data_IF_479156465064
#
_entry.id   IF_479156465064
#
_cell.length_a   1.000
_cell.length_b   1.000
_cell.length_c   1.000
_cell.angle_alpha   90.00
_cell.angle_beta   90.00
_cell.angle_gamma   90.00
#
_symmetry.space_group_name_H-M   'P 1'
#
loop_
_entity.id
_entity.type
_entity.pdbx_description
1 polymer ?
#
# COMPACT_ATOMS: atom_id res chain seq x y z
N UNK A 1 -17.80 -9.63 -15.43
CA UNK A 1 -17.56 -8.85 -14.18
C UNK A 1 -16.54 -8.18 -13.91
N UNK A 2 -16.25 -7.63 -13.47
CA UNK A 2 -14.65 -7.08 -13.06
C UNK A 2 -14.50 -7.50 -11.33
N UNK A 3 -13.30 -7.58 -10.72
CA UNK A 3 -13.09 -7.34 -9.81
C UNK A 3 -13.51 -6.66 -8.73
N UNK A 4 -13.48 -5.52 -9.06
CA UNK A 4 -13.99 -4.24 -8.19
C UNK A 4 -15.21 -4.62 -8.61
N UNK A 5 -16.01 -4.73 -8.97
CA UNK A 5 -17.44 -4.95 -8.76
C UNK A 5 -17.69 -6.04 -7.97
N UNK A 6 -16.75 -7.29 -8.12
CA UNK A 6 -17.12 -8.50 -7.29
C UNK A 6 -16.94 -8.13 -5.62
N UNK A 7 -16.12 -7.27 -5.57
CA UNK A 7 -16.02 -6.53 -4.26
C UNK A 7 -17.00 -6.04 -3.25
N UNK A 8 -18.23 -5.96 -4.20
CA UNK A 8 -19.45 -5.29 -3.48
C UNK A 8 -20.74 -6.60 -2.92
N UNK A 9 -19.88 -7.37 -2.99
CA UNK A 9 -20.61 -8.93 -2.88
C UNK A 9 -19.69 -9.70 -1.68
N UNK A 10 -18.61 -8.84 -0.95
CA UNK A 10 -18.17 -9.09 0.79
C UNK A 10 -18.84 -8.50 1.42
N UNK A 11 -19.71 -7.38 1.61
CA UNK A 11 -20.21 -6.53 2.14
C UNK A 11 -21.80 -7.09 1.90
N UNK A 12 -22.18 -6.43 3.33
CA UNK A 12 -23.65 -6.62 3.42
C UNK A 12 -24.46 -5.97 2.41
N UNK A 13 -25.55 -6.56 1.66
CA UNK A 13 -26.40 -5.47 0.71
C UNK A 13 -27.14 -4.73 1.66
N UNK A 14 -27.37 -3.81 1.79
CA UNK A 14 -28.69 -2.87 2.17
C UNK A 14 -29.73 -2.92 1.55
N UNK A 15 -30.92 -3.08 1.85
CA UNK A 15 -32.41 -3.73 1.56
C UNK A 15 -32.34 -2.38 0.19
N UNK A 16 -32.84 -3.20 -1.20
CA UNK A 16 -33.21 -2.60 -2.01
C UNK A 16 -34.65 -1.58 -1.68
N UNK A 17 -34.86 -1.15 -0.79
CA UNK A 17 -36.62 -0.58 -1.36
C UNK A 17 -36.59 0.48 -3.03
N UNK A 18 -37.13 -0.42 -3.67
CA UNK A 18 -37.56 0.29 -5.03
C UNK A 18 -38.80 -0.42 -5.38
N UNK A 19 -39.42 0.85 -6.09
CA UNK A 19 -41.04 0.28 -6.53
C UNK A 19 -41.22 -0.10 -8.06
N UNK A 20 -39.63 -0.77 -8.41
CA UNK A 20 -39.67 -1.41 -9.55
C UNK A 20 -40.10 -2.33 -9.77
N UNK A 21 -40.80 -3.37 -10.51
CA UNK A 21 -41.13 -4.36 -10.52
C UNK A 21 -39.72 -5.49 -10.74
N UNK A 22 -39.88 -6.61 -9.92
CA UNK A 22 -38.43 -7.46 -9.96
C UNK A 22 -38.52 -7.93 -11.22
N UNK A 23 -37.09 -7.83 -12.02
CA UNK A 23 -37.31 -7.88 -13.11
C UNK A 23 -37.15 -9.56 -13.50
N UNK A 24 -37.77 -9.79 -14.29
CA UNK A 24 -37.99 -11.48 -14.29
C UNK A 24 -36.77 -12.13 -15.15
N UNK A 25 -35.75 -11.01 -15.78
CA UNK A 25 -34.90 -11.68 -16.71
C UNK A 25 -33.71 -12.62 -15.74
N UNK A 26 -33.39 -13.79 -16.39
CA UNK A 26 -32.69 -14.48 -15.64
C UNK A 26 -31.08 -14.45 -15.54
N UNK A 27 -30.43 -13.45 -16.44
CA UNK A 27 -29.25 -13.57 -17.11
C UNK A 27 -28.79 -12.53 -16.16
N UNK A 28 -28.92 -12.38 -15.16
CA UNK A 28 -28.50 -11.61 -13.80
C UNK A 28 -27.49 -12.77 -13.39
N UNK A 29 -26.25 -12.67 -13.00
CA UNK A 29 -25.26 -13.86 -11.59
C UNK A 29 -25.71 -13.69 -10.53
N UNK A 30 -26.11 -14.54 -9.53
CA UNK A 30 -26.58 -14.64 -8.93
C UNK A 30 -25.62 -14.66 -7.95
N UNK A 31 -25.58 -14.58 -6.44
CA UNK A 31 -24.69 -14.72 -5.33
C UNK A 31 -23.70 -16.06 -5.27
N UNK A 32 -24.71 -16.87 -5.61
CA UNK A 32 -23.70 -18.53 -5.85
C UNK A 32 -23.11 -18.27 -7.22
N UNK A 33 -23.63 -17.94 -8.20
CA UNK A 33 -22.18 -17.91 -9.39
C UNK A 33 -20.79 -17.25 -9.03
N UNK A 34 -21.06 -16.24 -8.13
CA UNK A 34 -20.05 -14.92 -7.94
C UNK A 34 -19.63 -15.70 -7.16
N UNK A 35 -19.68 -16.63 -6.03
CA UNK A 35 -18.57 -17.41 -5.38
C UNK A 35 -18.25 -18.82 -5.77
N UNK A 36 -18.40 -19.07 -6.80
CA UNK A 36 -18.23 -19.91 -8.14
C UNK A 36 -17.31 -19.59 -8.67
N UNK A 37 -17.43 -18.21 -9.69
CA UNK A 37 -16.95 -17.86 -10.11
C UNK A 37 -15.15 -16.97 -9.26
N UNK A 38 -15.78 -16.72 -8.04
CA UNK A 38 -14.50 -16.31 -7.88
C UNK A 38 -13.51 -17.69 -7.20
N UNK A 39 -14.00 -19.02 -6.64
CA UNK A 39 -13.41 -20.03 -5.80
C UNK A 39 -12.65 -20.57 -7.84
N UNK A 40 -13.15 -20.36 -8.68
CA UNK A 40 -12.33 -20.69 -9.75
C UNK A 40 -11.44 -19.99 -10.30
N UNK A 41 -11.87 -18.09 -10.11
CA UNK A 41 -10.46 -17.09 -10.59
C UNK A 41 -9.52 -17.82 -9.21
N UNK A 42 -9.36 -17.87 -8.13
CA UNK A 42 -8.61 -18.18 -6.61
C UNK A 42 -7.70 -19.29 -7.13
N UNK A 43 -8.65 -20.16 -8.10
CA UNK A 43 -7.40 -21.63 -8.57
C UNK A 43 -6.87 -21.51 -10.04
N UNK A 44 -7.47 -20.45 -10.92
CA UNK A 44 -6.45 -20.05 -11.76
C UNK A 44 -5.16 -18.76 -11.79
N UNK A 45 -5.44 -17.75 -11.12
CA UNK A 45 -5.01 -16.83 -10.87
C UNK A 45 -5.22 -16.21 -9.92
N UNK A 46 -4.41 -17.18 -8.37
CA UNK A 46 -4.25 -17.24 -7.17
C UNK A 46 -3.51 -16.15 -6.75
N UNK A 47 -1.91 -16.01 -7.18
CA UNK A 47 -1.62 -14.50 -7.05
C UNK A 47 -2.16 -13.27 -7.36
N UNK A 48 -2.50 -13.25 -7.97
CA UNK A 48 -3.68 -11.81 -8.43
C UNK A 48 -4.49 -11.57 -7.64
N UNK A 49 -5.38 -12.93 -7.60
CA UNK A 49 -7.10 -12.77 -6.86
C UNK A 49 -6.65 -12.20 -5.04
N UNK A 50 -5.49 -13.11 -4.51
CA UNK A 50 -4.74 -12.91 -2.96
C UNK A 50 -4.45 -11.31 -3.71
N UNK A 51 -3.65 -11.04 -4.08
CA UNK A 51 -2.94 -9.54 -4.03
C UNK A 51 -3.87 -8.41 -3.97
N UNK A 52 -5.23 -9.03 -4.69
CA UNK A 52 -6.06 -7.82 -5.40
C UNK A 52 -7.18 -7.55 -3.59
N UNK A 53 -7.27 -9.34 -3.10
CA UNK A 53 -8.12 -9.11 -1.79
C UNK A 53 -6.93 -8.72 -0.60
N UNK A 54 -5.81 -8.85 -0.66
CA UNK A 54 -5.40 -8.15 0.25
C UNK A 54 -5.13 -6.59 0.35
N UNK A 55 -4.80 -6.05 -0.76
CA UNK A 55 -4.98 -4.52 -1.28
C UNK A 55 -6.52 -4.01 -0.83
N UNK A 56 -7.60 -4.56 -1.20
CA UNK A 56 -8.76 -4.22 -0.77
C UNK A 56 -9.00 -4.32 0.54
N UNK A 57 -8.27 -5.01 1.65
CA UNK A 57 -8.60 -5.22 3.06
C UNK A 57 -9.45 -6.06 3.17
N UNK A 58 -9.96 -6.92 2.63
CA UNK A 58 -11.00 -7.89 2.65
C UNK A 58 -10.82 -9.17 3.70
N UNK A 59 -9.55 -9.52 3.26
CA UNK A 59 -8.41 -10.60 4.33
C UNK A 59 -6.83 -10.50 4.11
N UNK A 60 -7.09 -10.76 5.56
CA UNK A 60 -5.52 -10.61 6.24
C UNK A 60 -4.36 -11.96 5.36
N UNK A 61 -5.51 -13.21 5.33
CA UNK A 61 -4.63 -14.20 4.92
C UNK A 61 -4.00 -13.86 3.58
N UNK A 62 -5.47 -13.75 2.82
CA UNK A 62 -4.87 -13.62 1.09
C UNK A 62 -3.97 -12.26 1.69
N UNK A 63 -3.40 -11.22 2.06
CA UNK A 63 -2.66 -10.34 1.76
C UNK A 63 -1.01 -11.38 2.01
N UNK A 64 -0.83 -11.96 3.34
CA UNK A 64 -0.10 -12.67 3.53
C UNK A 64 0.35 -14.25 2.66
N UNK A 65 -0.89 -15.14 1.81
CA UNK A 65 -0.57 -15.67 0.76
C UNK A 65 0.07 -14.52 -0.35
N UNK A 66 -0.56 -13.63 -0.87
CA UNK A 66 0.27 -13.15 -2.04
C UNK A 66 1.55 -12.65 -1.65
N UNK A 67 2.20 -12.49 -0.54
CA UNK A 67 3.56 -12.46 -0.40
C UNK A 67 3.90 -13.79 -0.14
N UNK A 68 3.54 -14.60 -0.08
CA UNK A 68 4.23 -16.02 -0.44
C UNK A 68 4.81 -16.48 -1.06
N UNK A 69 3.59 -15.90 -2.17
CA UNK A 69 3.48 -16.61 -3.57
C UNK A 69 5.09 -15.75 -4.73
N UNK A 70 4.62 -14.59 -4.25
CA UNK A 70 5.63 -13.39 -4.92
C UNK A 70 7.07 -14.25 -4.41
N UNK A 71 7.12 -14.44 -3.16
CA UNK A 71 8.83 -15.14 -2.24
C UNK A 71 9.12 -16.02 -2.95
N UNK A 72 8.07 -16.79 -3.69
CA UNK A 72 8.28 -18.02 -4.58
C UNK A 72 8.58 -17.70 -5.76
N UNK A 73 8.17 -16.71 -6.65
CA UNK A 73 8.27 -16.50 -7.92
C UNK A 73 9.64 -16.01 -7.92
N UNK A 74 9.85 -14.74 -6.47
CA UNK A 74 11.49 -14.20 -7.13
C UNK A 74 12.24 -14.82 -6.42
N UNK A 75 12.01 -16.30 -5.51
CA UNK A 75 12.97 -17.53 -5.26
C UNK A 75 13.45 -17.73 -6.72
N UNK A 76 12.63 -17.99 -7.62
CA UNK A 76 13.22 -18.50 -8.83
C UNK A 76 13.59 -18.00 -9.85
N UNK A 77 13.64 -16.91 -9.83
CA UNK A 77 14.03 -15.31 -10.47
C UNK A 77 15.54 -14.66 -10.18
N UNK A 78 15.65 -14.86 -8.82
CA UNK A 78 16.82 -14.03 -7.91
C UNK A 78 18.01 -14.71 -8.38
N UNK A 79 18.25 -15.73 -9.38
CA UNK A 79 19.70 -16.31 -10.44
C UNK A 79 19.63 -15.24 -10.98
N UNK A 80 19.00 -14.69 -11.94
CA UNK A 80 19.22 -13.63 -12.72
C UNK A 80 20.14 -12.35 -12.03
N UNK A 81 20.29 -12.43 -10.94
CA UNK A 81 20.85 -10.85 -10.65
C UNK A 81 21.64 -11.44 -9.48
N UNK A 82 23.33 -11.68 -10.06
CA UNK A 82 24.38 -11.62 -9.89
C UNK A 82 24.63 -11.40 -8.28
N UNK A 83 24.00 -10.15 -7.31
CA UNK A 83 24.04 -9.65 -6.02
C UNK A 83 23.53 -10.41 -5.18
N UNK A 84 22.32 -11.40 -5.99
CA UNK A 84 20.98 -12.11 -5.27
C UNK A 84 21.63 -13.83 -4.72
N UNK A 85 22.41 -13.73 -6.61
CA UNK A 85 22.60 -15.37 -6.90
C UNK A 85 23.32 -15.60 -5.96
N UNK A 86 24.54 -14.91 -5.11
CA UNK A 86 25.93 -14.76 -4.19
C UNK A 86 25.15 -15.27 -3.41
N UNK A 87 24.18 -14.53 -2.42
CA UNK A 87 23.51 -15.02 -1.11
C UNK A 87 23.58 -16.11 -0.61
N UNK A 88 23.72 -16.61 0.88
CA UNK A 88 23.74 -17.93 1.16
C UNK A 88 22.54 -18.54 1.02
N UNK A 89 22.11 -19.99 1.21
CA UNK A 89 20.56 -20.53 1.20
C UNK A 89 19.59 -20.27 2.38
N UNK A 90 20.73 -20.00 3.33
CA UNK A 90 19.45 -19.81 4.43
C UNK A 90 19.24 -18.12 4.60
N UNK A 91 20.08 -17.29 3.82
CA UNK A 91 18.93 -15.35 4.10
C UNK A 91 18.53 -15.82 2.50
N UNK A 92 19.14 -16.03 1.18
CA UNK A 92 18.31 -16.08 0.23
C UNK A 92 16.76 -15.86 0.09
N UNK A 93 16.30 -16.71 1.18
CA UNK A 93 14.44 -17.47 1.16
C UNK A 93 13.89 -15.63 2.13
N UNK A 94 15.02 -15.03 2.99
CA UNK A 94 14.34 -14.30 4.31
C UNK A 94 14.20 -13.01 3.33
N UNK A 95 15.91 -12.56 2.08
CA UNK A 95 15.95 -11.29 1.37
C UNK A 95 14.62 -11.59 0.34
N UNK A 96 14.42 -12.48 0.09
CA UNK A 96 13.38 -12.18 -1.06
C UNK A 96 11.71 -12.39 -0.37
N UNK A 97 11.70 -12.83 0.56
CA UNK A 97 10.40 -12.14 1.49
C UNK A 97 10.25 -11.12 2.21
N UNK A 98 11.32 -10.36 2.45
CA UNK A 98 11.41 -8.78 2.63
C UNK A 98 11.17 -7.81 1.35
N UNK A 99 12.03 -8.24 0.38
CA UNK A 99 11.27 -7.77 -0.65
C UNK A 99 10.05 -7.89 -1.41
N UNK A 100 9.44 -9.34 -0.95
CA UNK A 100 8.18 -9.46 -1.50
C UNK A 100 7.20 -8.61 -0.62
N UNK A 101 7.52 -8.29 0.80
CA UNK A 101 6.51 -7.48 1.54
C UNK A 101 6.42 -6.06 1.27
N UNK A 102 7.61 -5.51 0.97
CA UNK A 102 7.70 -4.37 0.66
C UNK A 102 7.30 -3.89 -0.79
N UNK A 103 7.00 -5.09 -1.40
CA UNK A 103 6.67 -4.87 -2.79
C UNK A 103 5.07 -4.88 -2.62
N UNK A 104 4.46 -5.51 -1.94
CA UNK A 104 2.91 -5.52 -1.28
C UNK A 104 2.92 -4.37 -0.73
N UNK A 105 3.75 -4.03 -0.30
CA UNK A 105 3.43 -2.78 0.44
C UNK A 105 2.87 -1.27 -0.30
N UNK A 106 4.21 -1.23 -1.20
CA UNK A 106 4.16 -0.45 -2.63
C UNK A 106 3.13 -0.78 -3.60
N UNK A 107 2.58 -1.91 -3.46
CA UNK A 107 1.52 -2.37 -4.85
C UNK A 107 -0.07 -1.89 -4.01
N UNK A 108 -0.31 -2.05 -2.67
CA UNK A 108 -1.01 -2.03 -2.28
C UNK A 108 -1.61 -0.20 -1.76
N UNK A 109 -0.74 0.47 -1.55
CA UNK A 109 -0.57 1.84 -1.13
C UNK A 109 -1.51 2.82 -2.42
N UNK A 110 -2.46 3.57 -2.20
CA UNK A 110 -3.52 4.25 -2.57
C UNK A 110 -3.60 5.82 -2.25
N UNK A 111 -4.46 6.68 -2.90
CA UNK A 111 -4.68 7.69 -1.83
C UNK A 111 -5.11 7.71 -1.00
N UNK A 112 -5.94 6.50 -0.55
CA UNK A 112 -6.99 6.42 0.73
C UNK A 112 -6.34 5.70 1.67
N UNK A 113 -4.94 4.93 1.48
CA UNK A 113 -4.22 4.11 2.54
C UNK A 113 -3.23 5.54 3.62
N UNK A 114 -3.03 5.05 4.99
CA UNK A 114 -2.79 5.44 5.98
C UNK A 114 -1.75 4.80 6.53
N UNK A 115 -0.09 5.55 6.65
CA UNK A 115 1.17 4.55 7.40
C UNK A 115 1.11 5.11 8.55
N UNK A 116 1.89 4.45 9.31
CA UNK A 116 2.30 4.65 10.88
C UNK A 116 3.04 5.81 10.65
N UNK A 117 2.60 6.70 11.74
CA UNK A 117 3.51 7.54 11.86
C UNK A 117 4.83 7.48 12.74
N UNK A 118 5.96 7.48 11.57
CA UNK A 118 7.53 7.40 12.21
C UNK A 118 8.07 8.22 13.20
N UNK A 119 7.14 9.57 13.54
CA UNK A 119 7.39 10.42 14.54
C UNK A 119 6.69 10.10 16.40
N UNK A 120 6.04 9.31 16.14
CA UNK A 120 5.84 8.28 17.17
C UNK A 120 4.98 6.97 17.44
N UNK A 121 6.06 6.05 16.31
CA UNK A 121 5.54 4.98 16.14
C UNK A 121 3.75 4.15 16.30
N UNK A 122 3.07 5.16 15.69
CA UNK A 122 2.08 5.29 15.98
C UNK A 122 0.97 5.34 17.75
N UNK A 123 1.71 5.90 18.39
CA UNK A 123 1.43 6.23 19.74
C UNK A 123 0.76 7.66 19.58
N UNK A 124 0.70 8.52 18.63
CA UNK A 124 -0.13 9.92 18.39
C UNK A 124 0.54 10.95 19.31
N UNK A 125 1.50 10.71 20.54
CA UNK A 125 2.01 11.28 21.30
C UNK A 125 3.59 11.31 21.52
N UNK A 126 4.59 12.50 21.68
CA UNK A 126 6.01 12.05 21.92
C UNK A 126 6.52 12.99 23.27
N UNK A 127 6.93 11.96 24.16
CA UNK A 127 7.63 12.33 25.49
C UNK A 127 8.50 13.94 25.10
N UNK A 128 8.35 14.64 25.62
CA UNK A 128 8.91 16.19 25.58
C UNK A 128 9.42 16.67 26.71
N UNK A 129 10.45 17.13 27.59
CA UNK A 129 10.89 17.69 28.83
C UNK A 129 10.81 19.20 28.88
N UNK A 130 9.70 19.60 29.39
CA UNK A 130 8.94 20.67 29.72
C UNK A 130 9.32 21.08 31.18
N UNK A 131 10.50 22.01 30.86
CA UNK A 131 10.43 22.82 31.97
C UNK A 131 9.90 23.91 32.90
N UNK A 132 8.99 23.00 33.91
CA UNK A 132 7.96 23.74 34.67
C UNK A 132 8.18 24.29 35.69
N UNK A 133 7.82 25.85 36.13
CA UNK A 133 7.61 26.40 37.54
C UNK A 133 6.84 26.20 37.92
N UNK A 134 6.63 25.09 39.02
CA UNK A 134 5.73 24.63 40.16
C UNK A 134 5.98 25.29 41.48
N UNK A 135 4.59 26.05 41.81
CA UNK A 135 4.94 26.56 43.23
C UNK A 135 5.42 25.68 44.34
N UNK A 136 6.32 25.20 44.59
CA UNK A 136 6.05 24.65 46.36
C UNK A 136 6.60 25.80 47.39
N UNK A 137 5.41 25.87 47.72
CA UNK A 137 5.19 26.86 49.04
C UNK A 137 5.78 28.02 49.39
N UNK A 138 6.30 29.06 49.44
CA UNK A 138 6.74 30.46 49.50
C UNK A 138 8.37 30.11 48.63
N UNK A 139 8.94 31.59 48.69
CA UNK A 139 8.68 32.69 47.86
C UNK A 139 9.87 31.65 46.59
N UNK A 140 10.64 30.93 46.75
CA UNK A 140 11.52 30.00 45.94
C UNK A 140 10.36 29.65 44.44
N UNK A 141 10.56 30.01 43.13
CA UNK A 141 10.24 28.95 41.79
C UNK A 141 11.67 28.24 41.53
N UNK A 142 11.58 27.11 42.02
CA UNK A 142 12.11 26.19 41.75
C UNK A 142 12.04 25.12 40.14
N UNK A 143 13.09 25.80 39.56
CA UNK A 143 12.51 25.02 37.96
C UNK A 143 12.67 23.06 38.56
N UNK A 144 11.16 22.45 37.77
CA UNK A 144 11.23 21.24 37.55
C UNK A 144 11.35 20.89 36.30
N UNK A 145 12.23 19.64 36.41
CA UNK A 145 12.04 19.50 34.90
C UNK A 145 10.85 18.13 34.69
N UNK A 146 9.83 17.90 34.17
CA UNK A 146 9.04 17.35 33.79
C UNK A 146 9.06 16.34 32.17
N UNK A 147 8.82 15.08 32.31
CA UNK A 147 8.50 14.55 30.98
C UNK A 147 6.71 14.84 30.91
N UNK A 148 6.11 15.44 29.30
CA UNK A 148 5.06 15.37 29.24
C UNK A 148 4.66 14.57 27.83
N UNK A 149 3.37 14.48 27.98
CA UNK A 149 3.48 13.52 26.38
C UNK A 149 2.32 14.66 25.53
N UNK A 150 3.70 15.33 24.99
CA UNK A 150 2.90 16.42 23.57
C UNK A 150 2.92 15.53 22.62
N UNK A 151 1.44 16.32 22.24
CA UNK A 151 0.99 15.87 20.90
C UNK A 151 1.80 15.72 19.51
N UNK A 152 2.30 14.80 19.00
CA UNK A 152 2.95 14.32 17.65
C UNK A 152 2.59 14.98 16.67
N UNK A 153 3.38 16.31 16.38
CA UNK A 153 2.80 17.35 15.05
C UNK A 153 2.57 17.23 13.93
N UNK A 154 3.47 15.91 13.32
CA UNK A 154 2.83 15.52 11.88
C UNK A 154 1.71 14.35 11.51
N UNK A 155 1.38 14.00 13.06
CA UNK A 155 -0.07 13.17 12.92
C UNK A 155 -1.25 13.38 13.62
N UNK A 156 -0.60 14.68 14.69
CA UNK A 156 -1.67 15.35 15.22
C UNK A 156 -2.51 15.09 16.17
N UNK A 157 -2.04 13.83 16.67
CA UNK A 157 -2.54 12.80 17.81
C UNK A 157 -3.17 11.54 17.17
N UNK A 158 -3.09 11.44 15.79
CA UNK A 158 -3.68 10.27 15.13
C UNK A 158 -3.02 9.03 15.36
N UNK A 159 -1.95 9.40 15.17
CA UNK A 159 -0.78 7.93 15.44
C UNK A 159 -0.41 7.53 13.96
N UNK A 160 -1.28 7.67 12.59
CA UNK A 160 -1.11 7.76 11.24
C UNK A 160 -1.14 8.78 10.44
N UNK A 161 -0.41 8.81 9.31
CA UNK A 161 -0.13 9.50 8.26
C UNK A 161 -0.94 9.43 7.10
N UNK A 162 -1.46 10.20 6.56
CA UNK A 162 -2.39 9.98 4.99
C UNK A 162 -1.05 9.55 4.14
N UNK A 163 -1.00 8.75 3.18
CA UNK A 163 -0.10 8.35 2.53
C UNK A 163 -0.45 9.37 0.84
N UNK A 164 -1.68 10.19 0.67
CA UNK A 164 -2.22 10.89 -0.28
C UNK A 164 -0.85 11.84 -0.20
N UNK A 165 -0.49 12.27 -1.77
CA UNK A 165 0.03 13.45 -2.16
C UNK A 165 -0.16 14.48 -1.53
N UNK A 166 0.32 15.32 -1.04
CA UNK A 166 0.06 16.49 -0.11
C UNK A 166 0.06 17.69 -0.78
N UNK A 167 -0.16 17.66 -2.01
CA UNK A 167 -0.03 18.93 -3.04
C UNK A 167 -1.71 18.41 -3.57
N UNK A 168 -1.90 17.60 -4.30
CA UNK A 168 -3.53 17.05 -4.82
C UNK A 168 -4.44 15.82 -3.80
N UNK A 169 -3.55 16.23 -2.61
CA UNK A 169 -4.87 15.72 -1.59
C UNK A 169 -5.42 14.07 -2.56
N UNK A 170 -4.22 13.36 -2.96
CA UNK A 170 -4.67 11.92 -3.66
C UNK A 170 -5.96 12.13 -5.04
N UNK A 171 -5.76 13.35 -5.50
CA UNK A 171 -6.59 13.63 -7.34
C UNK A 171 -5.80 13.33 -7.39
N UNK A 172 -4.03 13.29 -7.94
CA UNK A 172 -3.63 13.00 -8.96
C UNK A 172 -3.16 14.30 -9.95
N UNK A 173 -4.62 15.14 -10.19
CA UNK A 173 -4.88 16.19 -10.93
C UNK A 173 -4.53 17.76 -10.18
N UNK A 174 -3.89 18.81 -10.48
CA UNK A 174 -3.56 19.97 -10.53
C UNK A 174 -4.18 21.07 -11.03
N UNK A 175 -4.06 22.50 -10.99
CA UNK A 175 -4.27 23.54 -11.56
C UNK A 175 -3.22 23.69 -12.04
N UNK A 176 -2.66 24.09 -13.70
CA UNK A 176 -1.93 24.20 -14.43
C UNK A 176 -1.41 25.89 -14.58
N UNK A 177 -1.40 26.71 -13.10
CA UNK A 177 -1.36 28.15 -13.47
C UNK A 177 -0.72 29.05 -14.53
N UNK A 178 0.39 27.88 -15.49
CA UNK A 178 0.84 28.92 -16.62
C UNK A 178 -0.15 28.50 -17.26
N UNK A 179 -0.98 27.64 -17.80
CA UNK A 179 -1.65 27.33 -19.02
C UNK A 179 -3.24 28.25 -18.95
N UNK A 180 -3.49 28.03 -17.36
CA UNK A 180 -4.61 28.74 -16.93
C UNK A 180 -4.66 30.33 -17.15
N UNK A 181 -3.48 30.67 -17.18
CA UNK A 181 -3.45 32.49 -17.37
C UNK A 181 -3.20 32.60 -18.76
N UNK A 182 -3.04 31.64 -19.50
CA UNK A 182 -2.69 31.95 -21.10
C UNK A 182 -4.16 31.89 -21.44
N UNK A 183 -4.68 30.88 -21.45
CA UNK A 183 -6.01 30.86 -21.51
C UNK A 183 -7.10 31.13 -21.33
N UNK A 184 -7.35 32.21 -19.94
CA UNK A 184 -8.25 32.67 -19.49
C UNK A 184 -9.18 31.87 -18.62
N UNK A 185 -8.84 30.40 -18.32
CA UNK A 185 -10.34 28.99 -17.94
C UNK A 185 -9.35 28.25 -17.31
N UNK A 186 -9.67 28.01 -16.41
CA UNK A 186 -8.61 26.57 -15.67
C UNK A 186 -8.37 25.40 -16.05
N UNK A 187 -6.88 25.15 -16.63
CA UNK A 187 -6.11 24.22 -16.80
C UNK A 187 -5.83 23.07 -16.53
N UNK A 188 -6.41 21.86 -16.25
CA UNK A 188 -6.15 21.06 -15.01
C UNK A 188 -5.07 19.73 -16.20
N UNK A 189 -4.00 20.01 -15.00
CA UNK A 189 -2.78 19.22 -15.25
C UNK A 189 -2.32 18.41 -14.32
N UNK A 190 -1.68 17.30 -14.58
CA UNK A 190 -1.69 16.50 -13.57
C UNK A 190 -0.30 17.08 -12.69
N UNK A 191 -0.44 16.87 -11.55
CA UNK A 191 0.19 16.91 -10.68
C UNK A 191 1.51 16.66 -10.35
N UNK A 192 2.58 17.75 -10.64
CA UNK A 192 3.97 17.88 -10.77
C UNK A 192 4.42 17.23 -9.39
N UNK A 193 4.07 16.85 -8.54
CA UNK A 193 4.78 16.31 -7.31
C UNK A 193 4.22 15.04 -7.44
N UNK A 194 3.40 14.20 -7.95
CA UNK A 194 2.92 12.59 -7.85
C UNK A 194 2.87 12.23 -9.23
N UNK A 195 3.13 13.32 -10.38
CA UNK A 195 3.25 12.89 -12.12
C UNK A 195 1.59 12.01 -12.21
N UNK A 196 0.56 12.45 -11.37
CA UNK A 196 -0.50 12.03 -11.84
C UNK A 196 -1.19 10.90 -10.71
N UNK A 197 0.21 10.08 -10.21
CA UNK A 197 -0.48 8.92 -9.46
C UNK A 197 -1.11 9.34 -8.57
N UNK A 198 -1.37 10.33 -7.84
CA UNK A 198 -1.71 10.72 -6.53
C UNK A 198 -1.29 10.47 -5.10
N UNK A 199 -0.36 9.73 -5.13
CA UNK A 199 0.28 9.23 -4.03
C UNK A 199 1.95 8.96 -4.05
N UNK A 200 2.95 9.09 -3.15
CA UNK A 200 3.96 8.89 -3.51
C UNK A 200 4.36 7.61 -3.45
N UNK A 201 5.16 6.85 -4.14
CA UNK A 201 5.56 5.39 -4.41
C UNK A 201 6.50 5.09 -3.02
N UNK A 202 6.82 3.97 -2.31
CA UNK A 202 7.97 3.49 -1.23
C UNK A 202 8.93 3.68 -1.53
N UNK A 203 9.66 4.45 -0.99
CA UNK A 203 10.96 4.85 -1.35
C UNK A 203 11.76 3.49 -1.23
N UNK A 204 12.44 3.15 -2.50
CA UNK A 204 13.29 1.81 -2.48
C UNK A 204 13.94 1.79 -1.53
N UNK A 205 14.31 3.06 -0.58
CA UNK A 205 15.71 2.82 0.49
C UNK A 205 15.18 2.36 1.55
N UNK A 206 13.71 1.95 1.69
CA UNK A 206 13.24 1.29 2.89
C UNK A 206 13.44 -0.11 2.75
N UNK A 207 13.22 -0.46 1.39
CA UNK A 207 13.25 -1.95 1.13
C UNK A 207 14.51 -2.37 1.32
N UNK A 208 15.65 -1.22 0.69
CA UNK A 208 17.37 -1.52 1.02
C UNK A 208 17.23 -2.02 2.36
N UNK A 209 16.79 -1.08 3.39
CA UNK A 209 17.33 -0.49 4.63
C UNK A 209 16.55 -1.95 5.59
N UNK A 210 15.85 -2.77 4.86
CA UNK A 210 15.15 -4.06 5.32
C UNK A 210 16.16 -4.92 5.17
N UNK A 211 16.94 -4.76 4.12
CA UNK A 211 17.64 -6.00 3.38
C UNK A 211 18.81 -5.84 4.22
N UNK A 212 19.69 -5.11 4.39
CA UNK A 212 20.69 -4.49 5.28
C UNK A 212 20.56 -5.40 6.57
N UNK A 213 19.20 -5.29 7.20
CA UNK A 213 19.22 -5.56 8.57
C UNK A 213 19.02 -7.33 8.36
N UNK A 214 19.30 -7.90 7.28
CA UNK A 214 19.53 -9.62 7.13
C UNK A 214 20.43 -9.88 6.08
N UNK A 215 20.96 -8.87 5.54
CA UNK A 215 22.79 -9.24 5.20
C UNK A 215 23.47 -7.79 4.64
N UNK A 216 24.54 -7.71 5.07
CA UNK A 216 25.83 -6.84 4.85
C UNK A 216 26.35 -7.27 3.41
N UNK A 217 25.93 -8.24 2.71
CA UNK A 217 26.73 -8.47 1.41
C UNK A 217 26.84 -7.62 0.53
N UNK A 218 24.83 -7.06 0.45
CA UNK A 218 24.79 -6.26 -0.66
C UNK A 218 24.64 -4.72 -0.43
N UNK A 219 25.80 -4.10 -0.90
CA UNK A 219 26.44 -2.33 -1.19
C UNK A 219 25.17 -1.53 -1.32
N UNK A 220 25.12 -0.46 -1.29
CA UNK A 220 24.19 0.71 -1.90
C UNK A 220 24.14 0.76 -3.40
N UNK A 221 25.58 0.61 -3.60
CA UNK A 221 25.49 0.78 -5.61
C UNK A 221 25.37 -0.43 -6.14
N UNK A 222 25.37 -1.78 -5.58
CA UNK A 222 25.06 -2.97 -5.74
C UNK A 222 23.49 -3.04 -5.91
N UNK A 223 22.77 -2.25 -4.67
CA UNK A 223 21.46 -2.31 -4.81
C UNK A 223 20.62 -1.56 -6.01
N UNK A 224 21.51 -0.46 -6.27
CA UNK A 224 20.84 0.85 -7.19
C UNK A 224 20.88 0.63 -8.57
N UNK A 225 21.98 -0.32 -8.88
CA UNK A 225 22.03 -1.13 -9.99
C UNK A 225 21.84 -2.37 -10.18
N UNK A 226 21.23 -3.18 -9.89
CA UNK A 226 21.00 -4.70 -9.45
C UNK A 226 19.95 -4.97 -9.23
N UNK A 227 19.64 -4.77 -7.94
CA UNK A 227 18.57 -5.39 -7.13
C UNK A 227 17.75 -3.92 -7.00
N UNK A 228 17.50 -3.46 -7.20
CA UNK A 228 16.43 -2.62 -7.31
C UNK A 228 15.81 -2.59 -8.94
N UNK A 229 15.94 -2.81 -10.04
CA UNK A 229 15.47 -3.31 -11.19
C UNK A 229 14.45 -4.30 -10.43
N UNK A 230 15.14 -5.36 -10.32
CA UNK A 230 14.83 -6.88 -10.01
C UNK A 230 13.09 -6.88 -8.94
N UNK A 231 13.80 -5.46 -7.50
CA UNK A 231 12.31 -4.99 -7.26
C UNK A 231 11.21 -4.51 -7.50
N UNK A 232 12.13 -3.77 -9.11
CA UNK A 232 10.50 -3.09 -9.48
C UNK A 232 9.69 -3.61 -9.83
N UNK A 233 10.56 -4.81 -10.71
CA UNK A 233 9.61 -5.73 -11.38
C UNK A 233 8.88 -6.44 -10.47
N UNK A 234 9.75 -6.94 -9.31
CA UNK A 234 8.35 -7.26 -8.86
C UNK A 234 7.12 -6.56 -8.35
N UNK A 235 7.19 -5.51 -8.25
CA UNK A 235 6.04 -4.56 -7.76
C UNK A 235 4.63 -4.70 -8.92
N UNK A 236 5.37 -4.49 -10.70
CA UNK A 236 5.13 -4.90 -11.81
C UNK A 236 4.40 -6.29 -11.66
N UNK A 237 5.27 -7.04 -11.09
CA UNK A 237 4.49 -8.34 -11.61
C UNK A 237 3.06 -8.83 -10.44
N UNK A 238 2.75 -7.79 -9.61
CA UNK A 238 1.39 -7.80 -8.72
C UNK A 238 0.47 -6.99 -9.65
N UNK A 239 0.44 -6.49 -10.65
CA UNK A 239 -0.12 -5.01 -11.32
C UNK A 239 -0.44 -6.42 -12.64
N UNK A 240 0.37 -7.06 -12.98
CA UNK A 240 0.01 -8.27 -14.07
C UNK A 240 -0.78 -9.62 -13.83
N UNK A 241 -0.58 -9.79 -12.13
CA UNK A 241 -1.04 -10.70 -12.10
C UNK A 241 -2.81 -10.30 -11.46
N UNK A 242 -3.15 -9.02 -10.69
CA UNK A 242 -4.44 -8.08 -10.96
C UNK A 242 -5.01 -8.62 -12.05
N UNK A 243 -4.00 -7.75 -13.15
CA UNK A 243 -4.95 -7.71 -13.92
C UNK A 243 -5.61 -9.18 -15.14
N UNK A 244 -4.17 -10.08 -14.52
CA UNK A 244 -4.62 -11.46 -15.12
C UNK A 244 -5.64 -12.35 -14.60
N UNK A 245 -5.72 -11.90 -13.23
CA UNK A 245 -7.39 -12.47 -12.39
C UNK A 245 -8.76 -11.68 -12.33
N UNK A 246 -8.62 -10.20 -13.01
CA UNK A 246 -9.21 -9.70 -13.78
C UNK A 246 -9.63 -10.49 -14.90
N UNK A 247 -9.01 -10.34 -16.07
CA UNK A 247 -9.53 -11.10 -16.87
C UNK A 247 -9.91 -12.78 -17.17
N UNK A 248 -9.48 -13.53 -16.04
CA UNK A 248 -9.92 -14.53 -15.40
C UNK A 248 -11.67 -14.08 -14.81
N UNK A 249 -11.35 -13.43 -14.70
CA UNK A 249 -13.11 -13.44 -13.73
C UNK A 249 -13.82 -12.79 -15.11
N UNK A 250 -13.65 -12.00 -15.53
CA UNK A 250 -14.44 -11.72 -16.58
C UNK A 250 -14.65 -13.08 -17.77
N UNK A 251 -13.49 -13.49 -17.92
CA UNK A 251 -14.13 -15.19 -18.69
C UNK A 251 -14.74 -15.69 -18.13
N UNK A 252 -15.20 -16.38 -16.48
CA UNK A 252 -15.36 -17.14 -16.10
C UNK A 252 -17.32 -16.54 -15.99
N UNK A 253 -17.36 -15.25 -15.66
CA UNK A 253 -18.74 -14.81 -15.28
C UNK A 253 -19.50 -13.99 -16.74
N UNK A 254 -19.15 -14.20 -17.79
CA UNK A 254 -19.19 -14.17 -19.37
C UNK A 254 -20.58 -15.45 -19.35
#
# INVERSE_FOLDING_TARGET
MNLENALKYHFAKSTMISDSPRATASDALTGTDIMAAQGMVQNRAQMGFAAFMGKMGVSSNDREKAIELLTLYAIERCDKVAALRKLECDIKPKVMQALATYAFEDYSRNAGSTRQCECCNGAGFIHAEVVTMKHIGRPNLAARREQVKVLCQKCKGKGVVSTACSDCKGRGKAINQEETEKQGVPVISDCKRCGGVGYPRLPSTEAFAAVCQITDAISLDTWKKSVKPFYDGLIIKFEVEESWADAQLREVTR
#
